data_IF_455862410275
#
_entry.id   IF_455862410275
#
_cell.length_a   1.000
_cell.length_b   1.000
_cell.length_c   1.000
_cell.angle_alpha   90.00
_cell.angle_beta   90.00
_cell.angle_gamma   90.00
#
_symmetry.space_group_name_H-M   'P 1'
#
loop_
_entity.id
_entity.type
_entity.pdbx_description
1 polymer ?
#
# COMPACT_ATOMS: atom_id res chain seq x y z
N UNK A 1 5.73 -19.72 -8.23
CA UNK A 1 5.40 -18.28 -8.49
C UNK A 1 5.79 -18.07 -7.26
N UNK A 2 4.40 -18.37 -6.43
CA UNK A 2 4.38 -18.48 -5.04
C UNK A 2 5.59 -18.92 -4.23
N UNK A 3 5.88 -20.17 -4.89
CA UNK A 3 6.90 -20.96 -3.72
C UNK A 3 8.30 -20.16 -3.68
N UNK A 4 8.75 -18.91 -4.67
CA UNK A 4 10.09 -18.44 -4.67
C UNK A 4 9.72 -17.13 -3.56
N UNK A 5 8.49 -16.73 -3.27
CA UNK A 5 8.22 -15.67 -2.92
C UNK A 5 7.92 -15.88 -1.27
N UNK A 6 7.77 -17.30 -0.82
CA UNK A 6 7.65 -18.00 0.32
C UNK A 6 9.09 -18.31 0.60
N UNK A 7 9.69 -18.48 -0.49
CA UNK A 7 11.47 -18.93 0.12
C UNK A 7 11.93 -17.66 0.40
N UNK A 8 11.87 -16.04 -0.22
CA UNK A 8 12.21 -14.79 0.44
C UNK A 8 11.62 -14.62 2.01
N UNK A 9 10.23 -14.72 1.84
CA UNK A 9 9.63 -14.35 3.43
C UNK A 9 10.39 -15.30 4.58
N UNK A 10 10.14 -16.61 3.97
CA UNK A 10 10.78 -17.35 5.46
C UNK A 10 12.63 -17.18 5.56
N UNK A 11 12.94 -16.84 4.79
CA UNK A 11 14.54 -16.76 5.00
C UNK A 11 14.47 -15.36 5.77
N UNK A 12 13.84 -14.19 5.72
CA UNK A 12 13.65 -13.28 6.07
C UNK A 12 13.55 -13.29 7.48
N UNK A 13 12.33 -13.47 7.72
CA UNK A 13 11.59 -13.82 9.48
C UNK A 13 12.56 -14.85 9.91
N UNK A 14 13.36 -15.62 9.69
CA UNK A 14 14.41 -16.47 10.07
C UNK A 14 15.70 -15.25 10.90
N UNK A 15 15.57 -14.29 10.34
CA UNK A 15 16.74 -13.33 10.70
C UNK A 15 16.21 -12.57 11.68
N UNK A 16 15.00 -12.54 12.18
CA UNK A 16 14.34 -11.91 13.64
C UNK A 16 13.49 -10.30 12.58
N UNK A 17 12.69 -9.92 13.24
CA UNK A 17 11.91 -8.52 13.42
C UNK A 17 13.02 -7.28 12.82
N UNK A 18 12.21 -6.86 11.69
CA UNK A 18 12.57 -5.61 11.04
C UNK A 18 12.34 -4.30 11.57
N UNK A 19 11.24 -4.35 12.42
CA UNK A 19 10.49 -3.20 12.55
C UNK A 19 11.16 -1.94 13.40
N UNK A 20 11.88 -2.44 14.63
CA UNK A 20 12.83 -1.37 14.97
C UNK A 20 13.76 -1.17 13.73
N UNK A 21 14.29 -1.52 13.21
CA UNK A 21 15.54 -1.29 12.08
C UNK A 21 14.62 0.01 11.57
N UNK A 22 13.84 -0.71 10.76
CA UNK A 22 12.98 0.09 9.29
C UNK A 22 12.63 1.67 10.14
N UNK A 23 12.10 1.98 11.40
CA UNK A 23 11.45 2.47 12.20
C UNK A 23 12.52 4.06 12.62
N UNK A 24 13.88 3.52 12.76
CA UNK A 24 15.51 3.75 13.15
C UNK A 24 15.91 4.65 11.48
N UNK A 25 16.48 3.44 10.88
CA UNK A 25 17.30 3.85 9.76
C UNK A 25 16.85 3.72 8.49
N UNK A 26 15.62 3.85 8.37
CA UNK A 26 15.16 3.97 6.96
C UNK A 26 14.27 5.60 6.70
N UNK A 27 14.77 6.15 5.47
CA UNK A 27 13.88 7.10 5.31
C UNK A 27 13.14 7.06 4.60
N UNK A 28 11.79 7.68 5.37
CA UNK A 28 10.10 7.14 4.86
C UNK A 28 9.89 7.89 3.40
N UNK A 29 10.93 8.78 3.44
CA UNK A 29 10.34 9.44 2.05
C UNK A 29 11.29 9.24 0.72
N UNK A 30 12.37 8.23 1.01
CA UNK A 30 12.80 7.53 0.17
C UNK A 30 12.59 7.03 -1.80
N UNK A 31 10.95 7.07 -1.69
CA UNK A 31 10.45 7.21 -2.83
C UNK A 31 9.87 8.13 -3.04
N UNK A 32 9.79 9.30 -2.81
CA UNK A 32 8.91 10.36 -2.94
C UNK A 32 9.46 11.14 -4.39
N UNK A 33 10.85 10.88 -4.54
CA UNK A 33 11.48 11.46 -5.92
C UNK A 33 11.16 11.09 -7.17
N UNK A 34 10.70 9.61 -6.66
CA UNK A 34 10.19 8.16 -8.10
C UNK A 34 9.04 8.84 -7.71
N UNK A 35 8.06 8.68 -7.34
CA UNK A 35 6.62 8.79 -6.88
C UNK A 35 6.38 10.09 -7.71
N UNK A 36 6.81 11.15 -7.15
CA UNK A 36 6.32 12.53 -7.59
C UNK A 36 6.59 12.65 -8.95
N UNK A 37 7.55 11.57 -9.75
CA UNK A 37 7.43 11.91 -11.26
C UNK A 37 5.81 11.52 -12.06
N UNK A 38 5.09 11.25 -11.40
CA UNK A 38 3.95 10.97 -11.92
C UNK A 38 3.11 11.64 -11.92
N UNK A 39 3.05 12.37 -13.37
CA UNK A 39 2.19 13.75 -13.83
C UNK A 39 0.40 13.32 -13.13
N UNK A 40 0.14 14.67 -12.67
CA UNK A 40 -1.41 14.47 -12.67
C UNK A 40 -2.15 14.09 -11.93
N UNK A 41 -1.01 13.90 -10.51
CA UNK A 41 -1.78 13.21 -9.12
C UNK A 41 -0.78 14.59 -8.13
N UNK A 42 -2.07 13.65 -6.73
CA UNK A 42 -1.59 14.39 -5.80
C UNK A 42 -0.90 13.05 -5.19
N UNK A 43 -0.07 13.52 -4.62
CA UNK A 43 0.71 11.94 -3.67
C UNK A 43 0.80 12.50 -2.13
N UNK A 44 0.07 11.71 -1.09
CA UNK A 44 -0.03 12.03 0.24
C UNK A 44 1.09 10.35 0.85
N UNK A 45 1.80 10.71 1.16
CA UNK A 45 3.05 9.54 2.38
C UNK A 45 2.44 9.99 3.58
N UNK A 46 2.02 8.50 3.34
CA UNK A 46 1.41 8.01 4.70
C UNK A 46 2.62 6.70 5.57
N UNK A 47 4.13 6.63 5.38
CA UNK A 47 4.49 5.60 5.28
C UNK A 47 4.97 5.94 6.92
N UNK A 48 4.02 4.91 7.52
CA UNK A 48 4.60 4.28 9.01
C UNK A 48 5.09 3.19 9.20
N UNK A 49 6.29 2.94 9.91
CA UNK A 49 6.87 1.57 10.01
C UNK A 49 6.68 1.18 11.53
N UNK A 50 5.77 1.45 12.31
CA UNK A 50 5.22 1.40 14.05
C UNK A 50 4.60 -0.46 13.70
N UNK A 51 3.98 -0.68 12.61
CA UNK A 51 3.17 -1.97 12.69
C UNK A 51 3.45 -2.60 11.09
N UNK A 52 4.45 -1.58 10.54
CA UNK A 52 4.07 -2.43 8.74
C UNK A 52 5.65 -2.13 8.21
N UNK A 53 6.05 -3.02 7.57
CA UNK A 53 7.47 -3.11 6.58
C UNK A 53 6.86 -2.72 5.37
N UNK A 54 6.39 -1.97 4.91
CA UNK A 54 6.66 -1.07 3.73
C UNK A 54 6.41 0.34 3.89
N UNK A 55 6.69 0.85 2.39
CA UNK A 55 6.28 2.20 2.24
C UNK A 55 4.64 2.52 1.82
N UNK A 56 4.42 3.33 2.43
CA UNK A 56 2.68 3.70 1.83
C UNK A 56 2.18 4.79 1.24
N UNK A 57 1.69 5.11 0.38
CA UNK A 57 0.99 6.06 -0.39
C UNK A 57 -0.04 6.10 -0.70
N UNK A 58 -0.91 6.95 -1.03
CA UNK A 58 -2.18 7.45 -1.26
C UNK A 58 -2.19 8.29 -2.84
N UNK A 59 -2.53 7.89 -3.71
CA UNK A 59 -2.23 8.58 -4.81
C UNK A 59 -3.55 9.17 -4.82
N UNK A 60 -3.65 10.34 -5.21
CA UNK A 60 -5.36 11.37 -5.80
C UNK A 60 -5.19 12.01 -6.91
N UNK A 61 -6.41 11.99 -7.91
CA UNK A 61 -6.22 13.09 -8.69
C UNK A 61 -6.41 14.28 -8.05
N UNK A 62 -5.84 15.41 -9.42
CA UNK A 62 -4.74 16.46 -8.83
C UNK A 62 -5.45 18.04 -8.62
N UNK A 63 -6.78 17.61 -8.39
CA UNK A 63 -7.88 18.79 -7.37
C UNK A 63 -7.83 18.21 -5.95
N UNK A 64 -7.34 17.35 -5.76
CA UNK A 64 -7.22 16.65 -4.18
C UNK A 64 -5.94 17.14 -3.66
N UNK A 65 -6.15 17.82 -3.14
CA UNK A 65 -4.71 18.53 -2.14
C UNK A 65 -4.77 18.55 -0.85
N UNK A 66 -5.55 17.29 -0.16
CA UNK A 66 -5.79 17.37 0.59
C UNK A 66 -4.84 15.90 1.84
N UNK A 67 -4.39 16.13 3.02
CA UNK A 67 -3.73 14.58 3.24
C UNK A 67 -4.88 13.93 3.74
N UNK A 68 -4.48 12.48 3.34
CA UNK A 68 -5.75 11.07 3.69
C UNK A 68 -6.22 11.75 4.96
N UNK A 69 -7.45 10.77 5.21
CA UNK A 69 -7.61 10.93 6.59
C UNK A 69 -7.84 12.54 7.92
N UNK A 70 -7.50 13.56 6.76
CA UNK A 70 -7.88 14.56 7.56
C UNK A 70 -8.97 15.33 7.26
N UNK A 71 -9.36 16.22 7.90
CA UNK A 71 -11.14 16.64 8.28
C UNK A 71 -11.89 17.31 6.60
N UNK A 72 -10.47 18.33 6.04
CA UNK A 72 -10.94 18.79 4.90
C UNK A 72 -11.23 17.80 3.95
N UNK A 73 -10.31 16.12 4.37
CA UNK A 73 -10.44 15.04 3.42
C UNK A 73 -11.66 14.66 3.58
N UNK A 74 -11.99 14.75 4.58
CA UNK A 74 -13.67 13.76 5.12
C UNK A 74 -14.80 14.91 4.39
N UNK A 75 -14.62 16.18 4.50
CA UNK A 75 -14.93 17.31 4.38
C UNK A 75 -15.78 17.35 2.44
N UNK A 76 -14.30 17.31 1.89
CA UNK A 76 -14.12 17.17 0.25
C UNK A 76 -15.04 15.56 -0.07
N UNK A 77 -14.77 14.50 0.28
CA UNK A 77 -15.72 13.41 0.00
C UNK A 77 -16.95 13.65 0.28
N UNK A 78 -17.47 14.59 1.27
CA UNK A 78 -19.10 14.67 1.57
C UNK A 78 -19.93 15.59 0.94
N UNK A 79 -18.66 16.27 -0.21
CA UNK A 79 -19.21 17.47 -0.88
C UNK A 79 -19.43 16.24 -2.50
N UNK A 80 -18.26 15.66 -2.65
CA UNK A 80 -17.94 15.43 -3.90
C UNK A 80 -18.86 13.74 -3.82
N UNK A 81 -19.53 13.47 -2.76
CA UNK A 81 -19.94 12.08 -2.54
C UNK A 81 -19.20 10.94 -2.66
N UNK A 82 -18.56 11.00 -3.73
CA UNK A 82 -17.35 9.77 -3.98
C UNK A 82 -15.89 10.43 -4.17
N UNK A 83 -14.94 9.39 -4.14
CA UNK A 83 -13.89 9.83 -4.62
C UNK A 83 -13.30 8.34 -4.81
N UNK A 84 -12.10 8.41 -5.75
CA UNK A 84 -11.73 7.07 -6.37
C UNK A 84 -10.10 7.66 -6.45
N UNK A 85 -9.66 6.57 -5.32
CA UNK A 85 -7.67 6.74 -5.19
C UNK A 85 -7.01 5.72 -5.31
N UNK A 86 -5.96 5.64 -5.61
CA UNK A 86 -4.86 4.27 -5.81
C UNK A 86 -3.96 4.71 -4.49
N UNK A 87 -4.21 3.47 -3.83
CA UNK A 87 -2.82 3.16 -2.80
C UNK A 87 -1.64 2.03 -3.26
N UNK A 88 -0.49 2.34 -2.96
CA UNK A 88 0.92 2.64 -3.42
C UNK A 88 1.37 1.41 -2.10
N UNK A 89 1.81 0.34 -1.99
CA UNK A 89 3.03 0.01 -1.05
C UNK A 89 4.20 -0.83 -1.39
N UNK A 90 4.97 -0.78 -1.07
CA UNK A 90 6.15 -0.78 -1.26
C UNK A 90 6.80 -1.13 -0.25
N UNK A 91 7.56 -2.70 -0.58
CA UNK A 91 7.88 -3.23 0.74
C UNK A 91 9.16 -3.10 0.80
N UNK A 92 9.46 -3.00 2.39
CA UNK A 92 10.73 -2.07 2.47
C UNK A 92 11.85 -3.16 3.01
N UNK A 93 11.34 -4.08 2.75
CA UNK A 93 12.36 -5.63 3.13
C UNK A 93 12.32 -6.60 1.99
N UNK A 94 11.99 -6.52 0.68
CA UNK A 94 12.01 -7.33 -0.39
C UNK A 94 11.45 -6.61 -1.74
N UNK A 95 11.45 -6.97 -2.97
CA UNK A 95 11.50 -5.96 -4.23
C UNK A 95 9.97 -6.83 -4.68
N UNK A 96 9.11 -6.39 -3.75
CA UNK A 96 7.60 -6.50 -3.75
C UNK A 96 6.57 -5.46 -3.74
N UNK A 97 5.45 -5.20 -4.22
CA UNK A 97 4.68 -3.99 -3.80
C UNK A 97 3.00 -4.63 -4.07
N UNK A 98 2.04 -3.90 -3.48
CA UNK A 98 0.98 -4.32 -4.14
C UNK A 98 0.29 -2.85 -4.27
N UNK A 99 -0.56 -2.96 -5.58
CA UNK A 99 -1.40 -1.73 -6.13
C UNK A 99 -3.07 -1.90 -5.44
N UNK A 100 -3.55 -0.92 -4.72
CA UNK A 100 -4.87 -1.37 -4.35
C UNK A 100 -5.72 -0.09 -4.87
N UNK A 101 -6.79 -0.09 -5.38
CA UNK A 101 -7.86 0.41 -5.56
C UNK A 101 -8.85 0.87 -4.50
N UNK A 102 -8.76 2.01 -3.97
CA UNK A 102 -10.20 2.73 -2.90
C UNK A 102 -10.75 3.70 -3.34
N UNK A 103 -12.07 3.46 -2.72
CA UNK A 103 -13.32 3.86 -3.06
C UNK A 103 -13.34 4.49 -1.71
N UNK A 104 -13.96 5.97 -1.92
CA UNK A 104 -14.72 6.96 -0.40
C UNK A 104 -16.06 7.15 -0.98
N UNK A 105 -17.10 7.02 -0.50
CA UNK A 105 -18.37 7.10 -0.45
C UNK A 105 -18.83 7.65 0.51
N UNK A 106 -19.86 9.11 0.69
CA UNK A 106 -20.66 9.55 2.03
C UNK A 106 -22.01 9.21 1.35
N UNK A 107 -22.36 7.53 2.48
CA UNK A 107 -23.73 7.20 2.43
C UNK A 107 -24.27 7.64 3.88
N UNK A 108 -25.35 8.07 3.79
CA UNK A 108 -26.63 8.02 5.34
C UNK A 108 -25.80 8.75 6.70
N UNK A 109 -24.81 9.88 5.96
CA UNK A 109 -24.23 10.35 7.03
C UNK A 109 -22.30 9.85 7.68
N UNK A 110 -22.08 8.88 6.75
CA UNK A 110 -20.46 8.38 6.79
C UNK A 110 -19.85 8.22 6.09
N UNK A 111 -18.97 8.37 6.03
CA UNK A 111 -17.47 7.99 4.86
C UNK A 111 -17.37 6.80 4.58
N UNK A 112 -17.68 5.63 4.09
CA UNK A 112 -17.20 4.66 3.67
C UNK A 112 -16.14 4.29 2.85
N UNK A 113 -15.40 3.21 3.25
CA UNK A 113 -13.98 3.18 2.54
C UNK A 113 -14.44 1.47 1.84
N UNK A 114 -14.51 1.50 0.63
CA UNK A 114 -14.00 0.09 -0.13
C UNK A 114 -12.63 0.03 -0.83
N UNK A 115 -12.15 -1.31 -0.71
CA UNK A 115 -11.17 -2.11 -0.95
C UNK A 115 -11.22 -2.48 -2.04
N UNK A 116 -10.83 -2.62 -3.79
CA UNK A 116 -10.67 -3.56 -4.64
C UNK A 116 -8.99 -3.68 -5.49
N UNK A 117 -9.30 -4.27 -5.98
CA UNK A 117 -8.36 -5.17 -6.57
C UNK A 117 -8.65 -4.86 -8.30
N UNK A 118 -9.59 -3.84 -8.50
CA UNK A 118 -9.65 -3.26 -10.10
C UNK A 118 -9.85 -1.74 -9.86
N UNK A 119 -9.11 -0.87 -10.68
CA UNK A 119 -9.94 0.52 -10.79
C UNK A 119 -11.36 0.91 -11.22
N UNK A 120 -11.43 1.75 -10.43
CA UNK A 120 -13.03 2.20 -10.67
C UNK A 120 -13.43 3.28 -11.62
N UNK A 121 -12.32 4.24 -12.37
CA UNK A 121 -12.78 4.64 -13.42
C UNK A 121 -11.69 4.64 -14.17
N UNK A 122 -11.64 5.63 -15.37
CA UNK A 122 -10.55 5.81 -16.13
C UNK A 122 -9.29 6.42 -15.46
N UNK A 123 -9.10 7.29 -14.88
CA UNK A 123 -8.55 8.10 -13.83
C UNK A 123 -7.29 7.42 -12.62
N UNK A 124 -8.10 6.18 -12.47
CA UNK A 124 -7.88 5.61 -11.41
C UNK A 124 -7.11 4.19 -11.90
N UNK A 125 -7.35 3.77 -13.02
CA UNK A 125 -7.05 3.41 -14.29
C UNK A 125 -5.59 3.80 -14.79
N UNK A 126 -5.17 4.84 -15.00
CA UNK A 126 -4.13 5.39 -15.94
C UNK A 126 -3.26 5.89 -14.78
N UNK A 127 -3.57 6.12 -13.30
CA UNK A 127 -2.72 6.61 -12.08
C UNK A 127 -2.09 4.91 -11.55
N UNK A 128 -3.10 3.81 -11.65
CA UNK A 128 -2.51 2.34 -11.27
C UNK A 128 -1.81 2.04 -12.76
N UNK A 129 -1.81 2.35 -13.70
CA UNK A 129 -0.68 1.96 -14.99
C UNK A 129 0.30 2.56 -15.00
N UNK A 130 0.05 4.20 -14.33
CA UNK A 130 1.71 4.60 -14.41
C UNK A 130 2.93 4.30 -12.99
N UNK A 131 2.25 3.28 -12.21
CA UNK A 131 2.46 3.34 -10.64
C UNK A 131 3.17 1.68 -11.30
N UNK A 132 2.23 1.02 -11.85
CA UNK A 132 3.11 -0.21 -12.97
C UNK A 132 4.17 -0.32 -14.08
N UNK A 133 4.21 0.39 -14.11
CA UNK A 133 5.69 1.28 -15.08
C UNK A 133 6.78 1.86 -14.13
N UNK A 134 6.31 2.33 -13.50
CA UNK A 134 7.59 2.86 -12.05
C UNK A 134 7.90 1.69 -11.63
N UNK A 135 6.88 0.86 -11.43
CA UNK A 135 7.56 -0.19 -10.39
C UNK A 135 8.43 -1.11 -11.32
N UNK A 136 7.88 -1.65 -12.41
CA UNK A 136 8.81 -2.12 -13.56
C UNK A 136 10.00 -2.21 -13.40
N UNK A 137 10.30 -0.75 -13.74
CA UNK A 137 11.29 0.32 -14.13
C UNK A 137 12.29 0.15 -13.00
N UNK A 138 11.51 -0.19 -11.79
CA UNK A 138 12.63 -0.48 -10.65
C UNK A 138 13.09 -1.71 -10.42
N UNK A 139 12.36 -2.75 -10.84
CA UNK A 139 12.55 -4.33 -10.72
C UNK A 139 11.81 -4.69 -9.58
N UNK A 140 10.60 -3.95 -9.31
CA UNK A 140 9.89 -4.08 -8.38
C UNK A 140 8.57 -5.12 -8.71
N UNK A 141 8.03 -6.17 -8.10
CA UNK A 141 7.38 -6.97 -8.84
C UNK A 141 6.06 -6.62 -8.01
N UNK A 142 4.55 -6.45 -8.44
CA UNK A 142 3.40 -6.24 -7.99
C UNK A 142 3.03 -7.47 -7.89
N UNK A 143 2.15 -7.98 -6.52
CA UNK A 143 1.79 -9.06 -6.55
C UNK A 143 0.24 -8.85 -6.50
N UNK A 144 -0.36 -10.10 -6.69
CA UNK A 144 -1.93 -10.16 -6.97
C UNK A 144 -2.51 -10.61 -5.57
N UNK A 145 -4.03 -10.65 -5.40
CA UNK A 145 -4.46 -10.88 -4.13
C UNK A 145 -4.01 -12.30 -4.09
N UNK A 146 -4.55 -13.34 -4.79
CA UNK A 146 -4.22 -14.77 -5.06
C UNK A 146 -2.83 -14.86 -3.85
N UNK A 147 -2.01 -14.89 -4.85
CA UNK A 147 -0.25 -14.90 -3.93
C UNK A 147 -0.43 -13.75 -2.81
N UNK A 148 -1.03 -12.76 -2.40
CA UNK A 148 -0.84 -12.07 -1.06
C UNK A 148 -2.00 -12.28 0.32
N UNK A 149 -2.43 -13.31 -0.43
CA UNK A 149 -3.23 -14.67 0.55
C UNK A 149 -2.98 -15.87 1.16
N UNK A 150 -2.13 -16.17 0.12
CA UNK A 150 -0.93 -17.68 0.97
C UNK A 150 -0.28 -17.21 2.10
N UNK A 151 -0.92 -18.32 3.01
CA UNK A 151 -0.64 -18.10 4.63
C UNK A 151 0.79 -18.89 4.46
N UNK A 152 1.78 -18.45 5.89
CA UNK A 152 2.74 -18.38 5.61
C UNK A 152 3.20 -19.52 7.08
N UNK A 153 3.34 -20.75 6.71
CA UNK A 153 3.77 -21.43 8.50
C UNK A 153 4.75 -21.32 9.01
N UNK A 154 4.41 -21.10 10.32
CA UNK A 154 5.98 -21.09 11.66
C UNK A 154 6.33 -19.13 11.63
N UNK A 155 5.58 -18.37 11.14
CA UNK A 155 5.69 -17.11 11.37
C UNK A 155 5.02 -16.67 12.48
N UNK A 156 5.19 -16.18 13.11
CA UNK A 156 3.99 -14.99 14.58
C UNK A 156 4.27 -13.91 14.46
N UNK A 157 3.54 -12.34 13.97
CA UNK A 157 3.60 -11.03 14.02
C UNK A 157 3.02 -10.70 15.25
N UNK A 158 3.23 -9.72 15.53
CA UNK A 158 2.99 -8.43 17.31
C UNK A 158 1.24 -8.29 16.82
N UNK A 159 1.00 -8.22 15.79
CA UNK A 159 -0.62 -8.44 15.78
C UNK A 159 -1.46 -9.34 15.44
N UNK A 160 -1.00 -10.26 14.80
CA UNK A 160 -1.03 -11.71 14.15
C UNK A 160 -0.41 -13.33 14.39
N UNK A 161 -0.46 -13.71 15.30
CA UNK A 161 0.38 -14.75 15.57
C UNK A 161 -0.30 -16.04 15.14
N UNK A 162 -1.51 -16.28 14.37
CA UNK A 162 -1.91 -17.39 13.38
C UNK A 162 -2.60 -16.49 12.11
N UNK A 163 -2.35 -17.88 11.08
CA UNK A 163 -2.95 -17.51 9.42
C UNK A 163 -2.01 -16.13 8.91
N UNK A 164 -0.65 -16.20 9.47
CA UNK A 164 -0.24 -14.94 9.20
C UNK A 164 0.00 -15.22 7.23
N UNK A 165 0.15 -14.33 6.66
CA UNK A 165 -0.17 -14.78 4.99
C UNK A 165 1.13 -13.71 4.79
N UNK A 166 1.45 -13.58 3.26
CA UNK A 166 2.62 -13.14 2.82
C UNK A 166 2.39 -11.53 2.57
N UNK A 167 1.04 -10.77 2.78
CA UNK A 167 0.25 -9.66 2.97
C UNK A 167 0.78 -9.47 3.94
N UNK A 168 0.84 -9.91 5.11
CA UNK A 168 1.31 -9.48 6.74
C UNK A 168 3.18 -9.44 6.96
N UNK A 169 3.88 -10.51 6.14
CA UNK A 169 4.92 -10.20 6.20
C UNK A 169 5.49 -9.60 5.69
N UNK A 170 5.14 -8.92 4.53
CA UNK A 170 5.69 -7.87 3.49
C UNK A 170 5.32 -6.53 3.62
N UNK A 171 4.04 -6.34 4.13
CA UNK A 171 3.59 -5.32 4.35
C UNK A 171 2.91 -4.25 5.62
N UNK A 172 2.23 -5.20 5.77
CA UNK A 172 1.51 -4.97 7.49
C UNK A 172 0.95 -6.13 8.38
N UNK A 173 1.02 -5.70 9.79
CA UNK A 173 0.85 -6.87 10.57
C UNK A 173 -0.72 -7.28 10.57
N UNK A 174 -1.22 -6.11 10.31
CA UNK A 174 -2.63 -6.00 10.57
C UNK A 174 -3.66 -6.10 9.34
N UNK A 175 -4.72 -6.95 9.26
CA UNK A 175 -5.63 -6.84 7.89
C UNK A 175 -7.12 -6.91 8.54
#
# INVERSE_FOLDING_TARGET
MSDEILKVVNKLYKQGDFQYVLGKFVDKHFWDGEINKISNINVDNITDFSYSSCFSYILLPLDVKFRFGSVEFSEYVRKQSEINCVMLMISAIAPYAVVKYLRYRYTNGTIELVEESSPYNDESKKIGSSILKLLDSNGIKNLDKETLSIEVEDVSLELKETGVTIYNCLFEDEY
#
